data_IF_889495336129
#
_entry.id   IF_889495336129
#
_cell.length_a   1.000
_cell.length_b   1.000
_cell.length_c   1.000
_cell.angle_alpha   90.00
_cell.angle_beta   90.00
_cell.angle_gamma   90.00
#
_symmetry.space_group_name_H-M   'P 1'
#
loop_
_entity.id
_entity.type
_entity.pdbx_description
1 polymer ?
#
# COMPACT_ATOMS: atom_id res chain seq x y z
N UNK A 1 -24.79 3.10 17.35
CA UNK A 1 -25.97 2.83 16.38
C UNK A 1 -27.45 3.83 17.93
N UNK A 2 -27.91 4.54 17.25
CA UNK A 2 -29.23 5.01 18.32
C UNK A 2 -29.88 3.83 18.67
N UNK A 3 -30.05 3.23 19.96
CA UNK A 3 -30.99 2.27 21.31
C UNK A 3 -32.29 1.94 20.56
N UNK A 4 -33.13 2.85 20.06
CA UNK A 4 -34.01 2.68 18.87
C UNK A 4 -34.15 1.74 18.06
N UNK A 5 -32.81 1.61 17.19
CA UNK A 5 -32.82 0.88 15.70
C UNK A 5 -31.69 -0.19 16.60
N UNK A 6 -31.32 -0.28 17.35
CA UNK A 6 -30.76 -1.83 17.70
C UNK A 6 -32.04 -2.75 18.23
N UNK A 7 -32.91 -2.12 18.78
CA UNK A 7 -33.89 -2.59 19.98
C UNK A 7 -34.27 -3.18 18.49
N UNK A 8 -35.01 -2.81 17.88
CA UNK A 8 -35.78 -2.85 16.20
C UNK A 8 -35.14 -3.79 15.73
N UNK A 9 -33.59 -4.21 15.37
CA UNK A 9 -32.79 -5.21 15.26
C UNK A 9 -32.84 -6.51 15.46
N UNK A 10 -33.33 -6.51 16.92
CA UNK A 10 -32.84 -7.47 18.11
C UNK A 10 -34.04 -8.15 18.09
N UNK A 11 -35.11 -7.09 18.10
CA UNK A 11 -36.98 -7.92 17.79
C UNK A 11 -36.72 -8.32 16.91
N UNK A 12 -36.61 -8.10 15.36
CA UNK A 12 -36.26 -8.61 14.01
C UNK A 12 -35.47 -10.01 13.79
N UNK A 13 -34.52 -10.37 14.76
CA UNK A 13 -33.42 -11.51 14.63
C UNK A 13 -34.15 -12.36 15.92
N UNK A 14 -34.53 -12.00 17.21
CA UNK A 14 -34.87 -12.69 17.79
C UNK A 14 -33.79 -12.91 18.76
N UNK A 15 -32.46 -12.35 18.74
CA UNK A 15 -31.09 -12.48 19.74
C UNK A 15 -30.69 -10.67 19.70
N UNK A 16 -30.29 -10.65 21.26
CA UNK A 16 -29.42 -9.39 21.55
C UNK A 16 -28.19 -9.27 20.28
N UNK A 17 -28.10 -8.35 20.01
CA UNK A 17 -26.51 -8.00 19.26
C UNK A 17 -25.63 -7.93 20.31
N UNK A 18 -24.17 -8.36 20.26
CA UNK A 18 -22.97 -8.01 20.99
C UNK A 18 -22.25 -6.74 20.29
N UNK A 19 -21.93 -5.77 21.38
CA UNK A 19 -22.11 -4.32 21.28
C UNK A 19 -20.98 -4.49 19.54
N UNK A 20 -19.95 -5.07 19.49
CA UNK A 20 -19.22 -5.51 18.29
C UNK A 20 -20.34 -5.69 16.90
N UNK A 21 -21.17 -6.24 17.29
CA UNK A 21 -21.94 -6.38 15.93
C UNK A 21 -23.04 -5.43 15.89
N UNK A 22 -23.46 -4.37 16.86
CA UNK A 22 -24.27 -3.26 16.67
C UNK A 22 -23.27 -2.20 16.06
N UNK A 23 -21.73 -2.18 16.57
CA UNK A 23 -21.15 -0.78 15.86
C UNK A 23 -20.67 -1.17 14.25
N UNK A 24 -20.48 -3.05 14.17
CA UNK A 24 -20.12 -3.07 12.76
C UNK A 24 -21.44 -2.74 11.72
N UNK A 25 -22.58 -3.34 12.20
CA UNK A 25 -23.86 -2.80 11.16
C UNK A 25 -23.86 -1.15 11.30
N UNK A 26 -23.80 -0.28 11.90
CA UNK A 26 -23.85 1.10 12.31
C UNK A 26 -22.55 2.01 10.71
N UNK A 27 -21.49 1.19 11.08
CA UNK A 27 -20.58 1.31 10.31
C UNK A 27 -20.99 0.83 8.63
N UNK A 28 -21.33 0.10 8.17
CA UNK A 28 -21.94 -0.56 7.56
C UNK A 28 -23.26 0.20 6.74
N UNK A 29 -24.08 0.67 7.51
CA UNK A 29 -25.23 1.64 7.02
C UNK A 29 -24.22 3.03 6.84
N UNK A 30 -23.81 3.69 7.42
CA UNK A 30 -23.09 4.64 7.58
C UNK A 30 -22.01 4.91 6.06
N UNK A 31 -21.36 3.75 5.73
CA UNK A 31 -21.02 3.13 4.57
C UNK A 31 -21.51 2.98 3.16
N UNK A 32 -23.01 2.43 3.61
CA UNK A 32 -24.16 2.84 2.29
C UNK A 32 -24.26 4.13 1.94
N UNK A 33 -25.06 4.46 3.54
CA UNK A 33 -25.69 6.16 3.10
C UNK A 33 -24.40 6.80 2.38
N UNK A 34 -23.37 6.70 2.15
CA UNK A 34 -22.39 7.36 1.70
C UNK A 34 -22.26 7.13 0.23
N UNK A 35 -22.35 5.61 0.08
CA UNK A 35 -21.95 5.15 -1.10
C UNK A 35 -23.15 5.30 -2.26
N UNK A 36 -24.44 5.35 -1.65
CA UNK A 36 -25.56 5.37 -3.13
C UNK A 36 -25.90 6.30 -3.43
N UNK A 37 -25.28 7.34 -2.73
CA UNK A 37 -25.75 9.12 -3.26
C UNK A 37 -24.61 9.16 -4.05
N UNK A 38 -23.34 8.78 -4.18
CA UNK A 38 -22.17 9.03 -5.06
C UNK A 38 -22.28 8.10 -5.90
N UNK A 39 -22.95 7.10 -6.38
CA UNK A 39 -22.73 6.35 -7.41
C UNK A 39 -23.91 6.57 -8.52
N UNK A 40 -25.09 7.24 -8.37
CA UNK A 40 -26.36 7.83 -8.48
C UNK A 40 -26.98 8.87 -7.74
N UNK A 41 -26.47 10.15 -7.88
CA UNK A 41 -26.92 10.96 -7.41
C UNK A 41 -28.37 11.37 -8.05
N UNK A 42 -28.87 11.45 -9.27
CA UNK A 42 -29.94 11.59 -9.86
C UNK A 42 -31.23 10.45 -9.81
N UNK A 43 -30.54 9.34 -9.76
CA UNK A 43 -31.61 8.14 -8.53
C UNK A 43 -31.88 7.99 -7.70
N UNK A 44 -30.98 8.51 -6.38
CA UNK A 44 -31.23 8.82 -5.02
C UNK A 44 -31.67 9.73 -5.10
N UNK A 45 -31.89 10.85 -5.57
CA UNK A 45 -32.68 11.96 -4.90
C UNK A 45 -33.98 11.99 -5.62
N UNK A 46 -34.22 10.57 -6.44
CA UNK A 46 -36.15 10.39 -7.15
C UNK A 46 -36.37 9.67 -5.89
N UNK A 47 -36.08 9.03 -5.02
CA UNK A 47 -36.26 7.90 -4.05
C UNK A 47 -36.93 8.53 -3.07
N UNK A 48 -37.82 7.86 -2.35
CA UNK A 48 -38.78 8.50 -0.91
C UNK A 48 -37.61 8.29 -0.08
N UNK A 49 -37.91 8.75 1.11
CA UNK A 49 -37.21 9.00 2.40
C UNK A 49 -37.51 7.01 2.79
N UNK A 50 -38.45 6.42 2.45
CA UNK A 50 -38.65 4.89 2.77
C UNK A 50 -37.54 4.31 1.62
N UNK A 51 -37.82 4.48 0.28
CA UNK A 51 -36.79 3.86 -0.74
C UNK A 51 -35.38 3.89 -0.42
N UNK A 52 -35.11 4.75 0.33
CA UNK A 52 -33.74 5.36 0.48
C UNK A 52 -32.97 4.77 1.97
N UNK A 53 -34.18 4.18 2.70
CA UNK A 53 -33.56 4.12 3.94
C UNK A 53 -33.66 2.26 3.84
N UNK A 54 -34.29 1.58 2.81
CA UNK A 54 -34.42 0.15 2.36
C UNK A 54 -33.39 0.08 1.23
N UNK A 55 -32.67 1.01 0.72
CA UNK A 55 -31.56 0.69 -0.36
C UNK A 55 -30.17 0.74 0.43
N UNK A 56 -30.28 2.02 1.45
CA UNK A 56 -29.11 2.18 2.13
C UNK A 56 -29.40 0.46 2.99
N UNK A 57 -30.31 -0.08 3.79
CA UNK A 57 -29.89 -1.50 4.42
C UNK A 57 -29.83 -2.30 3.48
N UNK A 58 -30.33 -2.56 2.23
CA UNK A 58 -29.90 -3.56 1.54
C UNK A 58 -28.28 -3.58 1.06
N UNK A 59 -27.84 -2.36 0.52
CA UNK A 59 -26.56 -1.96 0.47
C UNK A 59 -25.79 -2.36 1.12
N UNK A 60 -26.46 -1.98 3.13
CA UNK A 60 -25.22 -2.21 4.19
C UNK A 60 -25.61 -4.03 4.23
N UNK A 61 -26.39 -4.28 3.85
CA UNK A 61 -26.17 -6.08 4.39
C UNK A 61 -25.70 -6.33 2.89
N UNK A 62 -25.01 -6.11 2.22
CA UNK A 62 -24.40 -6.51 1.08
C UNK A 62 -22.99 -6.44 1.35
N UNK A 63 -22.52 -4.97 1.19
CA UNK A 63 -21.28 -4.87 2.15
C UNK A 63 -20.90 -5.05 2.94
N UNK A 64 -21.29 -5.85 3.98
CA UNK A 64 -21.23 -6.79 5.72
C UNK A 64 -21.06 -7.81 5.00
N UNK A 65 -22.10 -9.08 4.06
CA UNK A 65 -21.78 -9.81 3.57
C UNK A 65 -20.30 -10.05 2.58
N UNK A 66 -20.08 -8.66 1.56
CA UNK A 66 -18.78 -8.92 0.65
C UNK A 66 -17.73 -8.87 1.56
N UNK A 67 -17.70 -7.78 2.66
CA UNK A 67 -16.84 -8.04 3.57
C UNK A 67 -16.05 -9.24 4.06
N UNK A 68 -17.57 -9.92 4.90
CA UNK A 68 -17.17 -11.35 5.66
C UNK A 68 -16.67 -11.94 4.68
N UNK A 69 -17.19 -13.01 3.61
CA UNK A 69 -16.85 -13.25 2.72
C UNK A 69 -15.58 -13.19 2.36
N UNK A 70 -14.91 -12.10 1.64
CA UNK A 70 -13.60 -11.62 1.71
C UNK A 70 -12.59 -12.39 2.94
N UNK A 71 -13.41 -11.23 4.13
CA UNK A 71 -12.19 -11.76 5.29
C UNK A 71 -11.71 -13.59 5.65
N UNK A 72 -13.16 -14.14 5.67
CA UNK A 72 -12.87 -15.14 5.55
C UNK A 72 -12.17 -16.24 4.38
N UNK A 73 -12.00 -15.47 3.16
CA UNK A 73 -11.41 -16.27 2.04
C UNK A 73 -9.72 -15.68 2.32
N UNK A 74 -9.68 -14.73 2.80
CA UNK A 74 -8.16 -14.13 3.56
C UNK A 74 -8.04 -15.09 4.43
N UNK A 75 -8.46 -15.45 5.68
CA UNK A 75 -8.31 -16.27 6.56
C UNK A 75 -8.01 -17.73 5.98
N UNK A 76 -8.59 -18.25 5.31
CA UNK A 76 -8.52 -19.51 4.48
C UNK A 76 -6.75 -19.58 3.98
N UNK A 77 -6.62 -18.83 2.70
CA UNK A 77 -5.51 -18.60 2.14
C UNK A 77 -4.48 -18.17 2.88
N UNK A 78 -4.28 -17.64 4.34
CA UNK A 78 -3.32 -17.11 5.44
C UNK A 78 -2.92 -18.63 6.10
N UNK A 79 -4.01 -19.16 6.31
CA UNK A 79 -3.88 -20.54 6.85
C UNK A 79 -2.77 -21.34 5.80
N UNK A 80 -2.95 -21.45 4.88
CA UNK A 80 -2.42 -22.56 3.74
C UNK A 80 -1.18 -22.24 3.20
N UNK A 81 -1.23 -20.63 3.44
CA UNK A 81 0.49 -19.62 3.50
C UNK A 81 1.48 -20.21 4.86
N UNK A 82 0.54 -20.13 6.20
CA UNK A 82 1.33 -20.40 6.85
C UNK A 82 1.45 -22.04 7.54
N UNK A 83 0.69 -22.79 7.06
CA UNK A 83 1.28 -24.16 6.88
C UNK A 83 2.35 -24.30 5.57
N UNK A 84 2.36 -23.58 5.00
CA UNK A 84 3.48 -24.45 4.04
C UNK A 84 4.79 -23.53 4.51
N UNK A 85 4.44 -22.28 4.75
CA UNK A 85 5.77 -21.99 5.54
C UNK A 85 6.45 -22.23 6.57
N UNK A 86 5.32 -22.78 7.79
CA UNK A 86 6.29 -23.70 8.85
C UNK A 86 6.93 -25.23 8.04
N UNK A 87 6.00 -25.28 7.40
CA UNK A 87 7.03 -26.87 6.52
C UNK A 87 8.41 -26.63 6.45
N UNK A 88 8.34 -25.41 5.22
CA UNK A 88 9.44 -24.62 4.56
C UNK A 88 10.14 -24.64 5.75
N UNK A 89 10.28 -24.02 6.56
CA UNK A 89 10.94 -23.04 7.48
C UNK A 89 12.01 -24.11 8.78
N UNK A 90 10.43 -25.18 9.02
CA UNK A 90 11.33 -26.35 9.78
C UNK A 90 12.22 -27.40 9.84
N UNK A 91 11.71 -27.51 8.47
CA UNK A 91 12.16 -29.14 7.49
C UNK A 91 13.62 -29.01 6.65
N UNK A 92 13.69 -27.46 6.90
CA UNK A 92 15.20 -26.97 6.15
C UNK A 92 16.80 -28.15 6.71
N UNK A 93 17.18 -28.67 5.82
CA UNK A 93 17.98 -29.66 6.55
C UNK A 93 19.61 -29.33 6.81
N UNK A 94 19.87 -27.85 6.48
CA UNK A 94 21.16 -26.96 7.33
C UNK A 94 21.05 -25.85 8.05
N UNK A 95 19.88 -25.36 7.91
CA UNK A 95 19.29 -24.29 8.78
C UNK A 95 18.44 -24.71 9.73
N UNK A 96 18.63 -23.28 10.84
CA UNK A 96 17.78 -23.51 11.96
C UNK A 96 16.71 -23.08 11.19
N UNK A 97 15.12 -22.58 12.43
CA UNK A 97 13.80 -22.24 11.73
C UNK A 97 14.31 -20.99 11.75
N UNK A 98 14.87 -20.02 12.52
CA UNK A 98 15.10 -19.00 12.40
C UNK A 98 15.78 -18.41 11.52
N UNK A 99 16.92 -19.26 11.32
CA UNK A 99 17.78 -18.72 10.40
C UNK A 99 16.64 -18.70 9.03
N UNK A 100 16.22 -19.72 8.47
CA UNK A 100 15.19 -19.85 7.57
C UNK A 100 14.33 -18.63 7.23
N UNK A 101 13.95 -18.77 8.55
CA UNK A 101 12.96 -17.25 8.51
C UNK A 101 13.22 -15.75 7.16
N UNK A 102 14.91 -15.80 8.03
CA UNK A 102 15.19 -14.64 7.80
C UNK A 102 15.72 -14.68 6.31
N UNK A 103 15.79 -15.82 5.88
CA UNK A 103 16.33 -16.05 4.56
C UNK A 103 14.93 -16.10 3.38
N UNK A 104 13.93 -16.38 4.27
CA UNK A 104 12.55 -15.73 3.35
C UNK A 104 12.43 -14.56 3.32
N UNK A 105 12.90 -13.29 4.54
CA UNK A 105 12.81 -12.18 4.36
C UNK A 105 13.44 -11.48 3.33
N UNK A 106 15.01 -11.75 3.31
CA UNK A 106 15.85 -10.74 2.81
C UNK A 106 17.12 -11.89 1.91
N UNK A 107 17.03 -11.30 0.66
CA UNK A 107 18.03 -11.95 -0.18
C UNK A 107 19.43 -12.74 0.35
N UNK A 108 19.53 -13.79 0.03
CA UNK A 108 21.14 -14.03 0.67
C UNK A 108 21.75 -14.92 -0.84
N UNK A 109 23.02 -14.54 -1.01
CA UNK A 109 23.84 -15.54 -2.17
C UNK A 109 24.55 -17.40 -1.60
N UNK A 110 23.54 -17.67 -0.58
CA UNK A 110 24.14 -18.71 0.08
C UNK A 110 23.87 -20.08 -0.41
N UNK A 111 22.81 -20.10 -1.60
CA UNK A 111 22.53 -21.29 -2.00
C UNK A 111 21.60 -22.23 -0.96
N UNK A 112 20.61 -21.48 -0.21
CA UNK A 112 19.77 -22.12 0.80
C UNK A 112 18.68 -22.70 0.22
N UNK A 113 18.52 -22.37 -1.02
CA UNK A 113 17.38 -22.49 -1.93
C UNK A 113 16.19 -22.28 -1.52
N UNK A 114 15.88 -21.00 -0.58
CA UNK A 114 15.21 -20.16 0.30
C UNK A 114 14.57 -19.40 -0.80
N UNK A 115 13.47 -18.94 -1.57
CA UNK A 115 13.23 -17.97 -2.20
C UNK A 115 12.69 -16.59 -1.54
N UNK A 116 13.69 -15.43 -1.25
CA UNK A 116 13.13 -14.30 -0.23
C UNK A 116 12.34 -13.53 -1.06
N UNK A 117 11.18 -13.04 -0.11
CA UNK A 117 10.39 -11.99 -0.23
C UNK A 117 10.57 -10.83 -1.05
N UNK A 118 11.92 -10.69 -0.88
CA UNK A 118 12.70 -9.54 -1.73
C UNK A 118 12.29 -9.68 -2.93
N UNK A 119 13.42 -11.15 -4.01
CA UNK A 119 13.02 -11.47 -5.08
C UNK A 119 11.74 -11.27 -5.84
N UNK A 120 10.44 -11.89 -4.60
CA UNK A 120 9.57 -11.74 -5.44
C UNK A 120 8.59 -10.35 -5.25
N UNK A 121 9.19 -9.63 -5.12
CA UNK A 121 9.19 -8.08 -4.69
C UNK A 121 9.44 -7.71 -6.27
N UNK A 122 11.09 -7.75 -5.98
CA UNK A 122 11.45 -7.24 -7.22
C UNK A 122 10.88 -7.74 -8.74
N UNK A 123 10.21 -9.04 -8.70
CA UNK A 123 9.67 -9.99 -10.06
C UNK A 123 8.45 -9.10 -10.39
N UNK A 124 7.76 -8.88 -9.32
CA UNK A 124 6.54 -8.03 -9.25
C UNK A 124 6.53 -6.72 -9.72
N UNK A 125 7.76 -5.84 -9.29
CA UNK A 125 8.50 -4.61 -9.65
C UNK A 125 8.48 -4.59 -11.16
N UNK A 126 9.43 -5.50 -11.88
CA UNK A 126 10.07 -5.17 -12.98
C UNK A 126 8.77 -5.19 -14.04
N UNK A 127 7.54 -6.38 -13.58
CA UNK A 127 6.66 -7.08 -14.58
C UNK A 127 5.83 -5.35 -14.79
N UNK A 128 5.59 -4.43 -13.91
CA UNK A 128 4.89 -3.43 -14.01
C UNK A 128 5.61 -2.55 -14.53
N UNK A 129 7.05 -2.71 -14.33
CA UNK A 129 7.46 -1.68 -14.78
C UNK A 129 8.03 -1.50 -16.53
N UNK A 130 7.92 -3.00 -16.84
CA UNK A 130 7.56 -3.11 -18.50
C UNK A 130 6.63 -2.86 -18.90
N UNK A 131 5.36 -2.83 -18.22
CA UNK A 131 3.99 -2.41 -18.94
C UNK A 131 4.18 -0.76 -19.14
N UNK A 132 5.05 0.07 -18.42
CA UNK A 132 5.67 1.37 -18.56
C UNK A 132 7.05 1.88 -19.56
N UNK A 133 7.43 0.44 -19.85
CA UNK A 133 8.90 0.83 -20.43
C UNK A 133 8.50 1.78 -21.95
N UNK A 134 7.72 1.56 -22.58
CA UNK A 134 7.57 2.74 -23.81
C UNK A 134 7.10 4.23 -23.42
N UNK A 135 5.98 4.35 -22.07
CA UNK A 135 5.36 5.37 -21.85
C UNK A 135 7.39 6.12 -21.22
N UNK A 136 8.12 5.36 -20.11
CA UNK A 136 9.09 6.36 -20.08
C UNK A 136 10.40 6.52 -21.12
N UNK A 137 10.42 5.56 -22.42
CA UNK A 137 11.10 6.09 -23.21
C UNK A 137 10.91 7.14 -24.23
N UNK A 138 9.33 6.97 -24.74
CA UNK A 138 8.71 7.99 -25.69
C UNK A 138 8.58 9.24 -24.63
N UNK A 139 8.70 10.04 -23.81
CA UNK A 139 8.72 10.80 -22.53
C UNK A 139 9.29 11.39 -22.31
N UNK A 140 10.68 10.67 -22.78
CA UNK A 140 12.08 11.03 -22.21
C UNK A 140 12.59 11.84 -23.72
N UNK A 141 13.70 13.06 -23.54
CA UNK A 141 14.38 13.87 -24.75
C UNK A 141 15.91 13.70 -24.25
N UNK A 142 16.75 14.16 -25.16
CA UNK A 142 17.86 14.35 -24.49
C UNK A 142 18.98 12.96 -24.35
N UNK A 143 18.21 11.90 -25.16
CA UNK A 143 18.81 10.27 -24.85
C UNK A 143 18.66 9.99 -23.64
N UNK A 144 17.21 10.71 -22.84
CA UNK A 144 16.75 10.10 -21.46
C UNK A 144 17.16 11.18 -19.85
N UNK A 145 17.88 11.96 -20.69
CA UNK A 145 18.41 12.70 -19.69
C UNK A 145 17.45 13.80 -19.03
N UNK A 146 16.33 14.07 -19.42
CA UNK A 146 15.34 14.91 -19.32
C UNK A 146 13.92 14.42 -19.88
N UNK A 147 12.78 15.20 -19.16
CA UNK A 147 11.67 14.53 -19.71
C UNK A 147 10.75 15.49 -20.38
N UNK A 148 10.34 14.72 -21.68
CA UNK A 148 9.44 15.79 -22.37
C UNK A 148 8.11 16.71 -21.43
N UNK A 149 8.15 17.60 -20.90
CA UNK A 149 7.33 18.24 -20.31
C UNK A 149 5.90 18.25 -20.94
N UNK A 150 6.24 18.82 -22.69
CA UNK A 150 4.64 18.68 -23.23
C UNK A 150 4.49 17.64 -23.45
N UNK A 151 4.93 16.15 -23.75
CA UNK A 151 4.84 15.05 -23.75
C UNK A 151 3.82 14.27 -22.61
N UNK A 152 4.59 14.86 -21.34
CA UNK A 152 3.92 14.23 -20.32
C UNK A 152 2.20 15.48 -19.57
N UNK A 153 2.67 16.28 -20.44
CA UNK A 153 1.44 16.99 -20.04
C UNK A 153 0.30 16.75 -20.71
N UNK A 154 0.44 16.48 -22.30
CA UNK A 154 -0.57 15.92 -23.06
C UNK A 154 -1.20 14.36 -22.24
N UNK A 155 -0.11 13.73 -21.79
CA UNK A 155 -0.26 12.29 -21.07
C UNK A 155 -0.96 12.44 -20.25
N UNK A 156 -0.50 13.29 -19.50
CA UNK A 156 -2.02 13.84 -18.30
C UNK A 156 -3.42 14.21 -18.62
N UNK A 157 -2.89 14.81 -19.34
CA UNK A 157 -4.83 15.28 -19.59
C UNK A 157 -5.35 14.45 -20.28
N UNK A 158 -4.89 13.33 -21.38
CA UNK A 158 -5.75 12.23 -21.85
C UNK A 158 -5.80 10.79 -20.79
N UNK A 159 -4.90 10.61 -19.91
CA UNK A 159 -5.07 9.97 -18.48
C UNK A 159 -6.70 10.41 -17.89
N UNK A 160 -6.99 12.06 -17.76
CA UNK A 160 -7.54 12.66 -16.83
C UNK A 160 -8.89 11.98 -17.71
N UNK A 161 -8.61 12.18 -19.05
CA UNK A 161 -10.01 12.16 -20.10
C UNK A 161 -10.32 13.11 -21.32
N UNK A 162 -9.20 14.03 -20.92
CA UNK A 162 -9.59 15.31 -22.20
C UNK A 162 -8.48 14.25 -23.08
N UNK A 163 -8.76 14.12 -24.31
CA UNK A 163 -8.14 13.82 -25.60
C UNK A 163 -7.63 15.18 -25.79
N UNK A 164 -6.03 14.27 -26.55
CA UNK A 164 -4.64 15.11 -27.03
C UNK A 164 -5.08 15.05 -28.64
N UNK A 165 -6.01 14.22 -29.15
CA UNK A 165 -5.58 14.32 -30.62
C UNK A 165 -4.59 13.74 -31.52
N UNK A 166 -3.93 12.85 -30.45
CA UNK A 166 -2.83 12.31 -30.38
C UNK A 166 -2.73 10.45 -30.19
N UNK A 167 -2.83 9.69 -31.39
CA UNK A 167 -2.89 8.68 -31.20
C UNK A 167 -1.27 7.97 -30.55
N UNK A 168 -0.38 8.54 -30.17
CA UNK A 168 0.76 7.57 -29.97
C UNK A 168 0.62 8.28 -28.04
N UNK A 169 -0.24 9.51 -27.97
CA UNK A 169 -0.56 9.42 -25.96
C UNK A 169 -1.81 9.43 -25.87
N UNK A 170 -2.34 8.60 -26.81
CA UNK A 170 -3.58 7.81 -25.94
C UNK A 170 -3.47 6.18 -25.88
N UNK A 171 -2.43 5.79 -27.06
CA UNK A 171 -1.76 4.56 -26.79
C UNK A 171 -1.00 4.75 -25.51
N UNK A 172 0.14 5.44 -25.15
CA UNK A 172 0.89 5.85 -23.63
C UNK A 172 -0.34 5.68 -22.92
N UNK A 173 -1.06 6.55 -22.52
CA UNK A 173 -1.97 6.75 -21.65
C UNK A 173 -3.00 5.37 -21.04
N UNK A 174 -3.52 5.03 -22.07
CA UNK A 174 -4.07 3.62 -21.90
C UNK A 174 -2.84 2.52 -21.28
N UNK A 175 -1.84 2.73 -21.79
CA UNK A 175 -0.46 1.81 -20.77
C UNK A 175 -0.47 2.06 -19.63
N UNK A 176 -0.35 3.22 -19.05
CA UNK A 176 -0.32 4.17 -17.35
C UNK A 176 -1.55 3.41 -16.93
N UNK A 177 -2.85 3.35 -17.36
CA UNK A 177 -4.24 3.28 -16.97
C UNK A 177 -4.14 1.45 -16.80
N UNK A 178 -4.26 0.84 -17.56
CA UNK A 178 -3.91 -0.36 -17.58
C UNK A 178 -2.92 -1.30 -16.85
N UNK A 179 -1.53 -0.82 -16.26
CA UNK A 179 -0.97 -1.26 -15.48
C UNK A 179 -0.98 -0.99 -14.19
N UNK A 180 -1.67 0.53 -13.73
CA UNK A 180 -2.19 0.96 -12.79
C UNK A 180 -3.15 0.15 -12.10
N UNK A 181 -4.43 -0.46 -13.08
CA UNK A 181 -5.64 -1.12 -12.51
C UNK A 181 -5.09 -2.24 -12.79
N UNK A 182 -4.13 -3.15 -13.45
CA UNK A 182 -3.44 -4.73 -13.53
C UNK A 182 -2.94 -4.66 -11.81
N UNK A 183 -2.41 -3.67 -11.41
CA UNK A 183 -1.50 -3.65 -9.76
C UNK A 183 -2.21 -3.23 -8.97
N UNK A 184 -3.72 -2.70 -9.14
CA UNK A 184 -5.07 -2.61 -8.09
C UNK A 184 -5.32 -3.70 -7.98
N UNK A 185 -5.72 -4.28 -9.16
CA UNK A 185 -6.52 -6.01 -9.39
C UNK A 185 -5.40 -7.16 -8.72
N UNK A 186 -4.06 -7.02 -8.38
CA UNK A 186 -3.27 -7.84 -8.08
C UNK A 186 -3.41 -7.42 -6.55
N UNK A 187 -2.92 -6.32 -6.19
CA UNK A 187 -3.26 -6.38 -4.55
C UNK A 187 -4.35 -6.68 -4.29
N UNK A 188 -5.47 -6.76 -4.50
CA UNK A 188 -6.84 -7.06 -4.20
C UNK A 188 -6.90 -8.54 -4.69
N UNK A 189 -6.26 -9.50 -5.44
CA UNK A 189 -5.86 -10.73 -5.08
C UNK A 189 -5.46 -11.21 -3.61
N UNK A 190 -4.22 -10.88 -3.43
CA UNK A 190 -3.61 -11.12 -2.36
C UNK A 190 -4.73 -10.48 -0.80
N UNK A 191 -5.56 -10.35 -0.69
CA UNK A 191 -6.33 -10.07 0.20
C UNK A 191 -6.99 -8.32 0.52
N UNK A 192 -5.92 -7.47 -0.72
CA UNK A 192 -6.29 -6.08 0.28
C UNK A 192 -7.58 -5.79 -0.49
N UNK A 193 -8.56 -4.54 -0.44
CA UNK A 193 -9.70 -4.16 -1.10
C UNK A 193 -9.67 -2.42 -1.36
N UNK A 194 -8.56 -2.43 -2.50
CA UNK A 194 -8.93 -1.36 -3.22
C UNK A 194 -9.61 -1.00 -4.38
N UNK A 195 -10.67 -0.01 -3.87
CA UNK A 195 -12.01 -0.36 -4.98
C UNK A 195 -11.77 1.22 -6.29
N UNK A 196 -11.93 0.51 -7.26
CA UNK A 196 -12.03 1.37 -8.05
C UNK A 196 -12.84 2.88 -8.09
N UNK A 197 -11.79 3.61 -8.07
CA UNK A 197 -12.48 5.40 -8.14
C UNK A 197 -12.46 5.59 -9.85
N UNK A 198 -14.17 5.93 -10.02
CA UNK A 198 -13.83 6.82 -11.52
C UNK A 198 -13.15 8.09 -11.66
N UNK A 199 -12.45 8.11 -12.46
CA UNK A 199 -11.35 9.37 -12.99
C UNK A 199 -10.58 8.96 -11.98
N UNK A 200 -9.61 8.00 -11.49
CA UNK A 200 -8.29 7.71 -11.01
C UNK A 200 -7.73 8.02 -12.05
N UNK A 201 -7.11 8.88 -11.95
CA UNK A 201 -6.49 9.49 -12.78
C UNK A 201 -4.65 9.10 -12.44
N UNK A 202 -4.22 9.80 -11.37
CA UNK A 202 -2.44 8.78 -11.27
C UNK A 202 -2.03 9.53 -9.61
N UNK A 203 -1.38 8.47 -9.02
CA UNK A 203 -0.81 8.34 -8.00
C UNK A 203 -0.56 10.27 -8.09
N UNK A 204 -0.52 10.91 -6.53
CA UNK A 204 -0.04 12.33 -6.57
C UNK A 204 1.11 12.61 -5.09
N UNK A 205 2.01 13.19 -5.34
CA UNK A 205 3.02 13.62 -4.80
C UNK A 205 3.05 14.92 -4.36
N UNK A 206 3.25 14.99 -2.66
CA UNK A 206 3.47 16.06 -1.89
C UNK A 206 4.55 16.34 -1.39
N UNK A 207 5.22 17.13 -1.70
CA UNK A 207 6.65 17.44 -0.74
C UNK A 207 6.52 18.27 0.23
N UNK A 208 6.96 17.17 1.38
CA UNK A 208 6.68 17.69 2.96
C UNK A 208 7.21 19.68 2.94
N UNK A 209 8.21 19.94 2.60
CA UNK A 209 8.76 20.95 2.48
C UNK A 209 8.12 22.29 1.63
N UNK A 210 7.89 21.95 0.63
CA UNK A 210 6.87 22.92 0.14
C UNK A 210 5.89 23.24 1.16
N UNK A 211 5.08 22.08 0.96
CA UNK A 211 3.88 22.22 1.85
C UNK A 211 3.80 23.04 2.99
N UNK A 212 4.94 22.61 3.92
CA UNK A 212 4.95 23.14 5.15
C UNK A 212 5.17 24.57 5.13
N UNK A 213 6.58 25.12 4.00
CA UNK A 213 6.63 26.53 3.98
C UNK A 213 5.75 27.51 3.10
N UNK A 214 4.98 27.16 3.01
CA UNK A 214 3.97 27.36 2.49
C UNK A 214 2.89 27.98 3.47
N UNK A 215 2.80 27.37 4.23
CA UNK A 215 1.77 27.77 5.90
C UNK A 215 0.57 27.08 5.37
N UNK A 216 -0.29 26.36 6.46
CA UNK A 216 -1.52 25.72 6.27
C UNK A 216 -2.45 26.75 5.88
N UNK A 217 -2.75 27.81 5.80
CA UNK A 217 -3.87 28.79 5.61
C UNK A 217 -3.60 28.77 3.88
N UNK A 218 -2.41 29.53 3.60
CA UNK A 218 -2.03 29.63 2.32
C UNK A 218 -2.41 28.25 1.37
N UNK A 219 -1.87 27.30 1.85
CA UNK A 219 -2.19 26.06 1.29
C UNK A 219 -3.37 25.54 1.09
N UNK A 220 -3.85 25.71 2.25
CA UNK A 220 -5.78 25.61 1.58
C UNK A 220 -6.35 26.31 1.10
N UNK A 221 -5.90 27.61 0.97
CA UNK A 221 -6.26 28.72 0.07
C UNK A 221 -5.97 28.31 -1.53
N UNK A 222 -4.85 27.69 -1.80
CA UNK A 222 -4.15 27.76 -2.81
C UNK A 222 -4.90 26.25 -3.48
N UNK A 223 -5.03 24.90 -2.79
CA UNK A 223 -5.31 24.07 -2.92
C UNK A 223 -6.94 23.79 -3.61
N UNK A 224 -7.77 24.34 -2.32
CA UNK A 224 -8.92 24.62 -2.46
C UNK A 224 -9.85 24.51 -4.07
N UNK A 225 -9.75 25.99 -4.56
CA UNK A 225 -10.00 26.20 -5.72
C UNK A 225 -9.32 25.16 -7.12
N UNK A 226 -8.56 24.24 -6.69
CA UNK A 226 -8.13 22.62 -7.53
C UNK A 226 -9.35 22.03 -7.43
N UNK A 227 -10.06 21.65 -6.15
CA UNK A 227 -10.33 20.76 -5.91
C UNK A 227 -11.90 20.55 -6.77
N UNK A 228 -12.48 19.08 -7.06
CA UNK A 228 -13.73 18.89 -7.27
C UNK A 228 -14.71 18.84 -6.07
N UNK A 229 -15.01 19.42 -6.18
CA UNK A 229 -16.27 20.07 -4.69
C UNK A 229 -17.48 19.51 -5.21
N UNK A 230 -17.61 18.68 -5.98
CA UNK A 230 -18.41 17.40 -6.07
C UNK A 230 -18.41 16.04 -5.48
N UNK A 231 -16.80 15.69 -4.91
CA UNK A 231 -16.59 14.93 -4.69
C UNK A 231 -16.27 14.86 -2.69
N UNK A 232 -16.98 16.28 -2.40
CA UNK A 232 -16.60 16.63 -0.38
C UNK A 232 -18.18 16.27 -0.78
N UNK A 233 -18.70 15.38 0.24
CA UNK A 233 -20.03 15.05 0.62
C UNK A 233 -19.99 14.37 2.07
N UNK A 234 -21.17 15.32 2.76
CA UNK A 234 -21.46 14.70 4.10
C UNK A 234 -21.70 12.91 4.30
N UNK A 235 -22.28 12.33 5.07
CA UNK A 235 -22.51 11.28 5.46
C UNK A 235 -24.36 10.88 4.90
N UNK A 236 -25.30 12.16 4.61
CA UNK A 236 -26.19 12.45 4.10
C UNK A 236 -26.09 12.66 2.43
N UNK A 237 -24.77 12.31 2.02
CA UNK A 237 -24.88 12.64 0.40
C UNK A 237 -24.98 14.34 0.31
N UNK A 238 -25.15 14.98 1.01
CA UNK A 238 -25.33 16.36 0.92
C UNK A 238 -23.83 16.83 0.63
N UNK A 239 -23.79 18.07 -0.43
CA UNK A 239 -22.28 18.54 -0.31
C UNK A 239 -21.71 19.43 0.62
N UNK A 240 -20.42 18.92 0.71
CA UNK A 240 -19.95 19.93 1.81
C UNK A 240 -20.20 21.56 1.89
N UNK A 241 -19.97 22.40 2.53
CA UNK A 241 -19.94 24.11 2.41
C UNK A 241 -18.23 24.15 1.83
N UNK A 242 -17.94 25.23 1.87
CA UNK A 242 -16.51 25.67 1.58
C UNK A 242 -15.57 25.64 2.53
N UNK A 243 -16.05 25.92 3.67
CA UNK A 243 -15.36 26.14 4.60
C UNK A 243 -14.84 24.46 5.30
N UNK A 244 -16.42 23.65 4.90
CA UNK A 244 -16.31 22.10 5.27
C UNK A 244 -15.13 21.51 4.51
N UNK A 245 -15.41 21.84 3.31
CA UNK A 245 -13.97 21.28 2.37
C UNK A 245 -12.91 21.81 3.00
N UNK A 246 -12.72 23.40 3.38
CA UNK A 246 -11.26 23.85 3.90
C UNK A 246 -10.69 23.01 4.84
N UNK A 247 -11.45 22.21 6.07
CA UNK A 247 -11.58 22.11 7.07
C UNK A 247 -10.91 20.41 6.75
N UNK A 248 -11.47 20.03 6.23
CA UNK A 248 -11.00 18.43 5.10
C UNK A 248 -9.40 18.59 4.75
N UNK A 249 -8.99 20.07 3.61
CA UNK A 249 -7.42 20.32 3.50
C UNK A 249 -6.99 20.22 4.74
N UNK A 250 -7.50 21.09 5.67
CA UNK A 250 -6.59 21.38 7.02
C UNK A 250 -5.71 20.46 7.60
N UNK A 251 -6.97 19.20 7.60
CA UNK A 251 -6.80 17.78 8.32
C UNK A 251 -5.81 17.02 7.51
N UNK A 252 -5.74 17.45 6.28
CA UNK A 252 -4.70 16.63 5.17
C UNK A 252 -3.13 17.17 5.22
N UNK A 253 -3.33 18.84 4.99
CA UNK A 253 -2.58 19.54 5.48
C UNK A 253 -1.56 18.97 6.96
N UNK A 254 -2.28 18.74 7.84
CA UNK A 254 -1.46 18.36 9.32
C UNK A 254 -1.01 16.85 8.93
N UNK A 255 -1.52 16.47 8.48
CA UNK A 255 -0.88 14.72 7.49
C UNK A 255 0.34 14.75 6.53
N UNK A 256 0.74 15.47 5.57
CA UNK A 256 1.48 16.03 5.02
C UNK A 256 2.73 16.60 5.52
N UNK A 257 2.39 17.44 6.48
CA UNK A 257 3.52 18.25 7.20
C UNK A 257 3.72 17.80 8.54
N UNK A 258 3.19 16.26 8.92
CA UNK A 258 3.96 15.52 10.23
C UNK A 258 4.73 14.15 9.16
N UNK A 259 4.71 14.17 7.54
CA UNK A 259 5.31 12.78 7.05
C UNK A 259 3.93 11.87 7.45
N UNK A 260 2.72 11.78 8.06
CA UNK A 260 2.00 10.61 8.24
C UNK A 260 1.81 10.52 9.87
N UNK A 261 2.97 10.90 10.49
CA UNK A 261 2.96 10.60 11.94
C UNK A 261 2.05 10.94 13.27
N UNK A 262 1.22 11.99 13.18
CA UNK A 262 0.09 12.55 13.36
C UNK A 262 -1.35 11.19 13.07
N UNK A 263 -0.88 10.18 12.42
CA UNK A 263 -1.99 9.27 12.50
C UNK A 263 -1.73 8.12 13.94
N UNK A 264 -2.99 7.99 14.36
CA UNK A 264 -2.78 7.23 15.38
C UNK A 264 -1.82 5.33 14.94
N UNK A 265 -2.65 4.94 13.50
CA UNK A 265 -1.24 4.32 12.88
C UNK A 265 0.13 4.07 13.19
N UNK A 266 0.77 5.40 13.47
CA UNK A 266 1.81 5.41 13.27
C UNK A 266 2.58 5.46 14.73
N UNK A 267 1.15 5.76 15.49
CA UNK A 267 1.94 6.57 17.31
C UNK A 267 2.06 4.78 17.56
N UNK A 268 1.25 4.09 16.87
CA UNK A 268 0.88 2.13 17.44
C UNK A 268 2.68 1.73 17.29
N UNK A 269 3.97 2.43 17.04
CA UNK A 269 4.64 1.77 17.22
C UNK A 269 5.69 2.02 18.21
N UNK A 270 4.96 2.65 19.68
CA UNK A 270 5.43 2.91 20.87
C UNK A 270 3.87 2.37 22.19
N UNK A 271 4.82 0.80 21.95
CA UNK A 271 4.02 0.46 23.75
C UNK A 271 4.99 -0.64 23.60
N UNK A 272 6.01 -0.94 25.15
CA UNK A 272 5.97 -1.17 26.35
C UNK A 272 5.01 -2.48 27.01
N UNK A 273 4.92 -3.23 26.46
CA UNK A 273 4.95 -4.61 27.07
C UNK A 273 4.38 -5.84 25.88
N UNK A 274 5.09 -7.14 26.05
CA UNK A 274 5.35 -8.72 25.45
C UNK A 274 4.59 -8.96 25.26
N UNK A 275 3.49 -9.36 25.91
CA UNK A 275 2.14 -10.05 25.92
C UNK A 275 0.96 -9.79 24.83
N UNK A 276 1.03 -8.52 24.69
CA UNK A 276 0.24 -8.15 23.37
C UNK A 276 0.82 -7.27 22.48
N UNK A 277 1.89 -8.50 21.21
CA UNK A 277 2.07 -7.84 20.43
C UNK A 277 1.72 -6.33 19.06
N UNK A 278 2.20 -5.32 19.20
CA UNK A 278 1.49 -4.07 18.67
C UNK A 278 1.38 -4.86 17.16
N UNK A 279 0.37 -4.78 16.25
CA UNK A 279 0.27 -5.15 14.92
C UNK A 279 0.17 -3.62 14.33
N UNK A 280 1.09 -3.27 13.75
CA UNK A 280 1.44 -1.75 12.92
C UNK A 280 0.49 -2.50 11.36
N UNK A 281 0.57 -1.24 10.81
CA UNK A 281 0.60 -1.39 8.99
C UNK A 281 -0.64 -2.75 8.84
N UNK A 282 -1.85 -2.61 9.24
CA UNK A 282 -2.36 -3.17 8.30
C UNK A 282 -2.44 -2.71 6.90
N UNK A 283 -1.79 -3.90 5.88
CA UNK A 283 -1.89 -3.99 4.52
C UNK A 283 -2.87 -3.90 3.99
N UNK A 284 -3.94 -4.69 4.18
CA UNK A 284 -5.18 -4.94 3.65
C UNK A 284 -5.93 -3.92 3.74
N UNK A 285 -5.90 -2.70 4.76
CA UNK A 285 -6.80 -1.64 4.75
C UNK A 285 -5.94 -1.14 4.13
N UNK A 286 -4.37 -0.62 3.94
CA UNK A 286 -3.77 0.48 3.47
C UNK A 286 -4.35 1.53 2.73
N UNK A 287 -4.75 1.26 1.77
CA UNK A 287 -5.51 2.17 0.87
C UNK A 287 -6.91 2.80 0.75
N UNK A 288 -7.73 1.99 1.83
CA UNK A 288 -9.21 2.29 1.86
C UNK A 288 -9.42 3.58 2.70
N UNK A 289 -8.19 3.91 2.85
CA UNK A 289 -8.32 5.34 3.51
C UNK A 289 -8.35 6.41 2.53
N UNK A 290 -9.12 6.94 1.75
CA UNK A 290 -9.28 8.32 0.38
C UNK A 290 -8.35 9.05 0.16
N UNK A 291 -7.69 8.93 -0.69
CA UNK A 291 -6.49 9.77 -1.32
C UNK A 291 -7.38 11.44 -0.87
N UNK A 292 -6.54 12.13 -0.12
CA UNK A 292 -6.77 13.33 0.82
C UNK A 292 -7.46 14.57 -0.48
N UNK A 293 -7.12 14.38 -1.52
CA UNK A 293 -7.05 15.60 -2.15
C UNK A 293 -7.72 15.11 -3.65
N UNK A 294 -8.96 14.96 -3.90
CA UNK A 294 -9.75 14.86 -5.25
C UNK A 294 -9.67 16.74 -6.28
N UNK A 295 -8.87 15.89 -7.14
CA UNK A 295 -8.60 17.26 -8.11
C UNK A 295 -9.79 17.12 -9.08
N UNK A 296 -10.45 18.59 -9.63
CA UNK A 296 -11.48 18.62 -10.68
C UNK A 296 -10.61 18.25 -11.88
N UNK A 297 -9.43 18.56 -12.29
CA UNK A 297 -9.49 17.97 -13.85
C UNK A 297 -7.31 17.77 -13.76
N UNK A 298 -7.44 17.74 -15.04
CA UNK A 298 -5.88 17.33 -15.37
C UNK A 298 -4.96 18.59 -15.07
N UNK A 299 -5.18 19.64 -15.36
CA UNK A 299 -5.21 21.05 -15.32
C UNK A 299 -4.76 21.77 -13.71
N UNK A 300 -5.57 21.35 -12.61
CA UNK A 300 -5.50 21.41 -11.45
C UNK A 300 -4.49 20.28 -11.34
N UNK A 301 -4.45 19.30 -11.28
CA UNK A 301 -3.22 18.12 -10.63
C UNK A 301 -1.70 18.67 -11.31
N UNK A 302 -1.93 19.05 -12.70
CA UNK A 302 -0.71 19.12 -13.34
C UNK A 302 0.19 20.79 -12.47
N UNK A 303 -0.96 21.88 -11.84
CA UNK A 303 -0.30 22.78 -11.37
C UNK A 303 -0.19 22.78 -10.01
N UNK A 304 -1.07 21.62 -9.18
CA UNK A 304 -0.75 21.51 -7.80
C UNK A 304 0.47 20.63 -7.70
N UNK A 305 1.00 19.41 -9.03
CA UNK A 305 2.14 18.60 -8.62
C UNK A 305 3.70 19.53 -9.29
N UNK A 306 3.33 20.80 -10.33
CA UNK A 306 4.40 21.65 -10.78
C UNK A 306 4.88 22.46 -8.81
N UNK A 307 4.08 23.06 -8.37
CA UNK A 307 4.17 23.91 -7.79
C UNK A 307 4.17 22.77 -5.86
N UNK A 308 3.67 22.38 -6.08
CA UNK A 308 3.71 21.10 -4.31
C UNK A 308 4.01 20.11 -4.49
N UNK A 309 4.29 19.31 -6.04
CA UNK A 309 4.75 17.95 -5.69
C UNK A 309 6.38 17.73 -5.46
N UNK A 310 6.97 16.43 -5.08
CA UNK A 310 7.89 16.39 -4.71
C UNK A 310 9.19 15.64 -6.49
N UNK A 311 8.66 15.07 -6.55
CA UNK A 311 9.31 13.83 -7.61
C UNK A 311 8.68 14.60 -9.00
N UNK A 312 8.80 13.65 -10.20
CA UNK A 312 8.83 14.12 -11.61
C UNK A 312 7.88 12.69 -12.01
N UNK A 313 7.31 13.11 -13.33
CA UNK A 313 6.17 12.27 -13.21
C UNK A 313 7.01 10.58 -13.16
N UNK A 314 8.10 10.19 -14.39
CA UNK A 314 8.85 8.87 -13.92
C UNK A 314 8.93 8.31 -12.59
N UNK A 315 9.30 9.27 -11.90
CA UNK A 315 9.74 9.08 -10.54
C UNK A 315 8.11 8.94 -9.84
N UNK A 316 6.96 9.48 -9.98
CA UNK A 316 5.86 9.49 -9.42
C UNK A 316 5.03 7.83 -9.48
N UNK A 317 5.22 7.36 -10.97
CA UNK A 317 4.99 6.22 -11.21
C UNK A 317 5.88 5.49 -10.96
N UNK A 318 7.14 5.33 -10.94
CA UNK A 318 7.83 4.31 -11.11
C UNK A 318 8.01 3.47 -8.99
N UNK A 319 7.85 4.98 -8.36
CA UNK A 319 7.74 4.89 -6.54
C UNK A 319 6.30 4.33 -6.14
N UNK A 320 5.40 4.88 -7.10
CA UNK A 320 4.17 4.02 -6.81
C UNK A 320 4.30 2.30 -7.12
N UNK A 321 5.07 2.28 -8.44
CA UNK A 321 5.01 0.47 -8.65
C UNK A 321 5.56 0.02 -7.40
N UNK A 322 6.69 0.44 -7.09
CA UNK A 322 7.65 -0.05 -6.36
C UNK A 322 6.95 -0.32 -5.13
N UNK A 323 5.94 0.86 -4.43
CA UNK A 323 5.54 0.77 -2.71
C UNK A 323 4.27 -0.54 -3.20
N UNK A 324 3.40 -0.57 -4.31
CA UNK A 324 2.60 -1.47 -4.29
C UNK A 324 2.98 -3.11 -4.49
N UNK A 325 3.95 -3.00 -5.47
CA UNK A 325 4.99 -4.33 -5.69
C UNK A 325 5.67 -4.55 -4.36
N UNK A 326 5.97 -3.70 -3.49
CA UNK A 326 6.38 -4.06 -1.39
C UNK A 326 5.23 -4.66 -1.47
N UNK A 327 3.94 -4.42 -1.12
CA UNK A 327 2.95 -4.71 -0.19
C UNK A 327 2.18 -5.75 -1.04
N UNK A 328 2.16 -6.11 -2.49
CA UNK A 328 1.87 -6.92 -3.34
C UNK A 328 2.84 -8.28 -2.78
N UNK A 329 4.06 -8.39 -2.92
CA UNK A 329 5.55 -9.16 -2.47
C UNK A 329 5.26 -9.92 -0.55
N UNK A 330 5.31 -9.00 -0.30
CA UNK A 330 4.56 -9.23 1.46
C UNK A 330 3.10 -10.21 1.63
N UNK A 331 2.25 -9.78 0.71
CA UNK A 331 1.12 -10.09 0.58
C UNK A 331 0.74 -11.39 0.26
N UNK A 332 1.53 -11.90 -0.80
CA UNK A 332 2.02 -13.21 -1.49
C UNK A 332 2.80 -13.90 -0.52
N UNK A 333 3.50 -13.64 0.05
CA UNK A 333 4.14 -14.48 0.90
C UNK A 333 3.74 -15.01 1.98
N UNK A 334 3.14 -14.07 3.10
CA UNK A 334 2.97 -13.98 4.33
C UNK A 334 1.57 -14.02 4.88
N UNK A 335 0.80 -13.90 3.62
CA UNK A 335 -0.93 -14.14 4.22
C UNK A 335 -1.09 -12.13 3.64
N UNK A 336 -2.44 -11.87 4.26
CA UNK A 336 -3.11 -10.58 3.82
C UNK A 336 -2.45 -9.71 4.85
N UNK A 337 -2.08 -10.25 6.58
CA UNK A 337 -1.48 -9.42 6.99
C UNK A 337 -0.05 -9.70 7.64
N UNK A 338 0.99 -9.61 6.80
CA UNK A 338 2.33 -9.89 6.62
C UNK A 338 3.05 -9.78 7.59
N UNK A 339 2.64 -8.74 8.45
CA UNK A 339 3.66 -8.33 10.17
C UNK A 339 2.68 -9.25 11.03
N UNK A 340 1.54 -9.44 11.34
CA UNK A 340 1.25 -10.43 12.07
C UNK A 340 1.38 -11.65 11.74
N UNK A 341 1.39 -12.36 10.69
CA UNK A 341 2.23 -13.67 10.57
C UNK A 341 3.80 -13.67 10.44
N UNK A 342 4.34 -12.91 10.00
CA UNK A 342 6.04 -12.60 10.30
C UNK A 342 6.15 -12.45 11.52
N UNK A 343 5.52 -12.09 12.65
CA UNK A 343 6.09 -11.41 13.88
C UNK A 343 5.74 -12.99 14.94
N UNK A 344 4.23 -13.59 14.74
CA UNK A 344 3.77 -14.51 15.21
C UNK A 344 4.43 -15.80 14.96
N UNK A 345 4.88 -16.08 13.86
CA UNK A 345 5.55 -17.52 13.55
C UNK A 345 7.07 -17.40 13.82
N UNK A 346 7.71 -15.88 13.67
CA UNK A 346 9.08 -15.20 14.55
C UNK A 346 8.77 -16.09 15.75
N UNK A 347 7.63 -15.33 17.10
CA UNK A 347 7.86 -15.76 18.05
C UNK A 347 7.68 -17.13 18.03
N UNK A 348 6.90 -17.99 17.80
CA UNK A 348 7.02 -19.47 17.61
C UNK A 348 7.85 -20.05 17.78
N UNK A 349 8.57 -19.83 16.22
CA UNK A 349 9.98 -20.99 16.35
C UNK A 349 11.32 -20.52 17.08
N UNK A 350 11.11 -19.11 17.59
CA UNK A 350 12.16 -19.01 19.31
C UNK A 350 11.39 -19.66 20.04
N UNK A 351 10.31 -19.47 20.76
CA UNK A 351 9.76 -20.13 21.75
C UNK A 351 10.12 -21.90 21.89
N UNK A 352 10.03 -22.59 20.33
CA UNK A 352 9.81 -23.92 19.92
C UNK A 352 11.27 -23.92 20.70
N UNK A 353 12.12 -23.40 19.71
CA UNK A 353 13.88 -23.46 19.32
C UNK A 353 14.60 -23.16 21.00
N UNK A 354 13.97 -22.55 21.63
CA UNK A 354 14.06 -22.19 23.32
C UNK A 354 14.13 -23.46 23.74
N UNK A 355 13.29 -24.16 23.48
CA UNK A 355 12.90 -25.60 24.09
C UNK A 355 13.10 -27.10 23.90
N UNK A 356 14.02 -26.93 22.79
CA UNK A 356 14.61 -27.67 22.45
C UNK A 356 15.73 -28.42 22.68
N UNK A 357 16.23 -29.39 23.29
CA UNK A 357 17.73 -29.51 23.85
C UNK A 357 19.10 -29.12 23.03
N UNK A 358 18.27 -29.39 21.65
CA UNK A 358 19.70 -29.60 20.70
C UNK A 358 20.15 -27.88 20.41
N UNK A 359 19.34 -26.84 21.00
CA UNK A 359 20.27 -25.61 20.92
C UNK A 359 20.38 -24.47 22.57
N UNK A 360 20.56 -26.04 23.85
CA UNK A 360 20.52 -25.81 25.24
C UNK A 360 21.64 -24.05 25.10
N UNK A 361 22.49 -24.13 25.00
CA UNK A 361 23.65 -22.99 24.82
C UNK A 361 23.86 -21.61 23.65
N UNK A 362 22.84 -22.32 23.02
CA UNK A 362 22.51 -21.14 21.61
C UNK A 362 21.60 -20.17 22.02
N UNK A 363 20.62 -19.57 22.95
CA UNK A 363 19.66 -19.48 23.47
C UNK A 363 19.97 -17.82 23.13
N UNK A 364 20.92 -17.16 23.59
CA UNK A 364 21.75 -15.55 23.03
C UNK A 364 21.41 -15.61 21.69
N UNK A 365 22.15 -16.19 20.98
CA UNK A 365 21.93 -16.66 19.73
C UNK A 365 20.37 -16.73 18.43
N UNK A 366 19.43 -17.74 19.33
CA UNK A 366 18.32 -17.45 18.97
C UNK A 366 17.60 -15.73 18.90
N UNK A 367 17.81 -15.45 20.64
CA UNK A 367 17.05 -14.11 20.75
C UNK A 367 17.66 -12.95 19.35
N UNK A 368 18.80 -13.24 19.41
CA UNK A 368 19.46 -12.26 18.45
C UNK A 368 18.90 -12.54 16.79
N UNK A 369 18.72 -13.72 16.85
CA UNK A 369 18.11 -13.87 15.24
C UNK A 369 16.58 -13.60 15.25
N UNK A 370 15.41 -13.93 16.12
CA UNK A 370 14.56 -13.70 16.08
C UNK A 370 14.00 -11.79 15.92
N UNK A 371 15.23 -11.29 17.14
CA UNK A 371 15.13 -9.94 16.76
C UNK A 371 15.28 -8.89 15.31
N UNK A 372 16.28 -9.79 14.72
CA UNK A 372 17.21 -9.66 13.12
C UNK A 372 15.54 -9.97 12.52
N UNK A 373 14.67 -10.83 12.68
CA UNK A 373 13.59 -11.20 11.51
C UNK A 373 13.22 -10.05 11.88
N UNK A 374 12.62 -9.28 13.05
CA UNK A 374 11.55 -8.48 13.18
C UNK A 374 12.25 -6.73 12.38
N UNK A 375 13.62 -6.69 12.41
CA UNK A 375 14.12 -5.48 11.99
C UNK A 375 14.16 -5.25 10.35
N UNK A 376 14.58 -6.99 9.69
CA UNK A 376 14.58 -7.13 8.73
C UNK A 376 13.11 -6.89 7.86
N UNK A 377 12.26 -7.44 8.43
CA UNK A 377 10.59 -7.15 7.89
C UNK A 377 10.00 -5.62 7.93
N UNK A 378 10.62 -5.10 9.23
CA UNK A 378 9.52 -3.64 9.38
C UNK A 378 10.56 -2.49 8.13
N UNK A 379 12.66 -3.14 7.35
CA UNK A 379 12.75 -2.74 6.99
C UNK A 379 12.22 -2.67 5.59
N UNK A 380 11.62 -3.77 5.24
CA UNK A 380 10.66 -4.35 3.99
C UNK A 380 9.50 -3.33 3.98
N UNK A 381 8.64 -3.54 5.12
CA UNK A 381 7.67 -3.01 5.29
C UNK A 381 7.74 -1.49 4.54
N UNK A 382 8.61 -0.71 5.51
CA UNK A 382 9.31 0.17 5.37
C UNK A 382 9.11 1.03 3.97
N UNK A 383 9.96 0.08 2.89
CA UNK A 383 9.98 0.29 1.90
C UNK A 383 8.65 1.02 1.22
N UNK A 384 7.59 0.18 1.40
CA UNK A 384 5.73 0.47 1.12
C UNK A 384 5.27 1.49 1.83
N UNK A 385 5.81 2.21 2.76
CA UNK A 385 5.81 3.70 3.22
C UNK A 385 5.79 4.72 2.08
N UNK A 386 4.96 5.54 1.79
CA UNK A 386 4.86 6.84 1.11
C UNK A 386 6.58 7.53 0.92
N UNK A 387 6.94 8.21 0.21
CA UNK A 387 8.01 8.45 -0.28
C UNK A 387 7.75 10.05 -0.30
N UNK A 388 7.38 10.93 0.79
CA UNK A 388 7.52 12.05 1.30
C UNK A 388 8.35 12.59 2.12
N UNK A 389 9.54 12.12 2.52
CA UNK A 389 10.32 12.48 3.02
C UNK A 389 11.27 11.74 3.04
N UNK A 390 12.80 12.54 3.77
CA UNK A 390 14.42 11.89 3.76
C UNK A 390 14.34 10.21 4.71
N UNK A 391 13.46 9.86 5.43
CA UNK A 391 13.39 8.99 6.50
C UNK A 391 13.82 7.81 4.84
N UNK A 392 12.63 7.90 4.67
CA UNK A 392 12.26 6.67 3.07
C UNK A 392 13.48 6.37 2.28
N UNK A 393 14.18 7.08 2.12
CA UNK A 393 15.84 7.27 1.41
C UNK A 393 17.35 6.51 2.09
N UNK A 394 16.72 6.66 3.63
CA UNK A 394 17.93 5.75 4.33
C UNK A 394 17.98 4.42 4.28
N UNK A 395 16.61 4.00 4.10
CA UNK A 395 16.04 2.35 3.77
C UNK A 395 16.81 1.55 2.59
N UNK A 396 16.59 2.72 0.95
CA UNK A 396 16.36 2.34 0.46
C UNK A 396 18.23 1.79 -0.48
N UNK A 397 18.84 3.00 -0.03
CA UNK A 397 20.33 3.29 -0.47
C UNK A 397 21.26 1.92 0.13
N UNK A 398 20.82 1.94 1.46
CA UNK A 398 21.85 0.85 1.87
C UNK A 398 21.88 -0.61 0.95
N UNK A 399 20.80 -1.23 0.53
CA UNK A 399 20.49 -2.39 -0.35
C UNK A 399 20.95 -2.57 -1.42
N UNK A 400 20.91 -0.99 -2.51
CA UNK A 400 21.71 -0.90 -3.88
C UNK A 400 23.22 -1.09 -3.88
N UNK A 401 23.77 -0.28 -2.46
CA UNK A 401 25.17 -0.34 -2.39
C UNK A 401 25.81 -1.74 -1.88
N UNK A 402 24.98 -2.41 -0.97
CA UNK A 402 25.22 -3.51 -0.34
C UNK A 402 25.49 -5.18 -1.45
N UNK A 403 24.55 -5.16 -2.55
CA UNK A 403 24.52 -5.30 -4.04
C UNK A 403 25.44 -5.39 -4.62
N UNK A 404 25.81 -4.14 -5.30
CA UNK A 404 26.91 -3.61 -5.61
C UNK A 404 27.97 -4.04 -5.72
N UNK A 405 28.15 -3.71 -3.89
CA UNK A 405 29.79 -4.13 -3.66
C UNK A 405 29.46 -5.64 -3.94
N UNK A 406 29.02 -6.76 -3.47
CA UNK A 406 29.15 -7.43 -3.53
C UNK A 406 29.02 -8.08 -5.12
N UNK A 407 28.23 -7.58 -5.91
CA UNK A 407 28.59 -7.61 -7.35
C UNK A 407 29.96 -7.58 -7.87
N UNK A 408 30.64 -6.37 -7.46
CA UNK A 408 31.72 -6.16 -7.66
C UNK A 408 33.06 -6.82 -7.42
N UNK A 409 33.00 -7.35 -6.13
CA UNK A 409 33.72 -8.34 -5.35
C UNK A 409 33.52 -9.69 -6.39
N UNK A 410 32.44 -9.85 -6.56
CA UNK A 410 32.26 -11.15 -7.19
C UNK A 410 32.97 -11.05 -8.88
N UNK A 411 32.91 -10.36 -9.86
CA UNK A 411 34.08 -10.21 -10.59
C UNK A 411 34.98 -10.06 -10.47
N UNK A 412 35.64 -9.42 -9.51
CA UNK A 412 37.02 -10.10 -9.75
C UNK A 412 37.71 -10.78 -8.97
N UNK A 413 37.23 -11.69 -8.45
CA UNK A 413 37.25 -13.16 -8.31
C UNK A 413 37.17 -14.18 -9.31
N UNK A 414 36.19 -13.83 -10.48
CA UNK A 414 35.94 -14.60 -11.76
C UNK A 414 37.57 -14.59 -12.80
N UNK A 415 37.84 -12.67 -12.56
CA UNK A 415 38.69 -12.42 -13.93
C UNK A 415 40.22 -13.01 -13.31
N UNK A 416 40.57 -12.95 -12.25
CA UNK A 416 41.69 -13.46 -11.32
C UNK A 416 41.85 -15.03 -12.05
N UNK A 417 40.79 -15.91 -12.01
CA UNK A 417 40.83 -17.34 -12.54
C UNK A 417 40.85 -17.66 -13.47
N UNK A 418 40.79 -17.27 -14.96
CA UNK A 418 40.55 -17.52 -15.90
C UNK A 418 42.15 -17.07 -16.41
N UNK A 419 42.88 -15.99 -15.59
CA UNK A 419 44.37 -15.22 -16.58
C UNK A 419 45.24 -16.54 -15.76
N UNK A 420 44.82 -17.49 -15.25
CA UNK A 420 45.90 -18.04 -14.23
C UNK A 420 45.79 -19.88 -15.13
N UNK A 421 45.12 -20.42 -15.94
CA UNK A 421 44.68 -21.98 -16.72
C UNK A 421 45.48 -21.90 -17.87
N UNK A 422 46.05 -20.70 -18.48
CA UNK A 422 46.73 -20.79 -20.07
C UNK A 422 47.90 -20.79 -20.01
N UNK A 423 48.79 -20.85 -19.16
CA UNK A 423 49.92 -21.25 -19.48
C UNK A 423 50.08 -22.22 -18.93
N UNK A 424 50.22 -23.57 -19.21
CA UNK A 424 50.99 -24.57 -19.53
C UNK A 424 50.76 -26.04 -20.58
N UNK A 425 50.67 -25.75 -21.19
CA UNK A 425 51.60 -26.24 -22.62
C UNK A 425 51.56 -25.67 -23.94
#
# INVERSE_FOLDING_TARGET
MKDQCKTAVEGALGRKLSDQEAELLEQQFIKASRELPAEDIKAWKSMSDEERAEAIADRAIQNYTDQHIKEVTNLVNDLEIRENLVKELTNHPKLNPLEAMNRKLVMHTDQSGIQSVEHNIQAVEVRYMQGLAQVFSDTQKTMGFLLDGDKVKSLVKEIFGKPSGDAEIAKLAKSVTDTLESLRVHYNRYGGDIKKLANYGLPQSHSHYKVISKGQDEWVKYTLPLTDRSKYRHENGSLMSETEVADVLRAVYNTIASEGHNKALVQAHLVQSETDLPVGFNMQNLHQHHRSVHFKDADSWLKYQEELGEVNFHDLLSNHIRRMSTEIGLMQTFGSNPEKMVKQLGHELLNKAMQDPKFYDKHRKLQKQAALINRHYNELAGQALPIDSNLAQVGGILRSWAVSTKMRISKYYSTIRFCHNETGC
#
